data_IF_224013184120
#
_entry.id   IF_224013184120
#
_cell.length_a   1.000
_cell.length_b   1.000
_cell.length_c   1.000
_cell.angle_alpha   90.00
_cell.angle_beta   90.00
_cell.angle_gamma   90.00
#
_symmetry.space_group_name_H-M   'P 1'
#
loop_
_entity.id
_entity.type
_entity.pdbx_description
1 polymer ?
#
# COMPACT_ATOMS: atom_id res chain seq x y z
N UNK A 1 -5.44 -1.02 5.15
CA UNK A 1 -4.16 -1.32 5.51
C UNK A 1 -3.53 -1.17 7.05
N UNK A 2 -2.91 -1.88 7.60
CA UNK A 2 -2.42 -2.28 8.97
C UNK A 2 -1.26 -1.49 9.32
N UNK A 3 -0.70 -0.88 10.35
CA UNK A 3 0.01 -0.15 10.40
C UNK A 3 1.54 -0.95 10.87
N UNK A 4 1.46 -2.14 11.26
CA UNK A 4 2.51 -3.19 11.74
C UNK A 4 3.23 -3.68 9.93
N UNK A 5 2.59 -3.77 8.72
CA UNK A 5 3.29 -4.06 7.57
C UNK A 5 4.21 -2.60 7.23
N UNK A 6 4.44 -1.63 7.68
CA UNK A 6 5.10 -0.74 7.45
C UNK A 6 5.70 -0.67 8.44
N UNK A 7 6.30 -0.99 9.27
CA UNK A 7 7.90 -1.66 10.21
C UNK A 7 8.52 -1.71 9.33
N UNK A 8 9.92 -0.44 9.95
CA UNK A 8 10.96 -0.08 9.25
C UNK A 8 11.04 0.20 7.60
N UNK A 9 9.89 0.69 7.16
CA UNK A 9 9.45 1.06 5.61
C UNK A 9 9.46 2.59 5.45
N UNK A 10 9.50 3.26 6.84
CA UNK A 10 9.96 5.01 6.83
C UNK A 10 11.51 5.03 7.16
N UNK A 11 12.23 6.17 6.37
CA UNK A 11 13.64 6.07 6.60
C UNK A 11 13.67 6.98 8.05
N UNK A 12 12.54 7.95 8.18
CA UNK A 12 12.86 9.18 9.49
C UNK A 12 12.18 8.40 10.59
N UNK A 13 11.57 7.25 10.56
CA UNK A 13 11.58 6.23 12.10
C UNK A 13 12.09 5.12 12.22
N UNK A 14 13.21 4.91 11.00
CA UNK A 14 14.04 3.75 10.73
C UNK A 14 14.70 3.36 12.14
N UNK A 15 15.33 4.64 12.54
CA UNK A 15 16.32 4.66 13.78
C UNK A 15 15.84 4.35 14.95
N UNK A 16 14.57 4.20 15.68
CA UNK A 16 13.31 4.44 16.53
C UNK A 16 12.87 2.81 16.42
N UNK A 17 13.36 2.23 18.26
CA UNK A 17 12.32 1.05 17.96
C UNK A 17 10.93 0.62 17.98
N UNK A 18 11.42 -0.71 17.67
CA UNK A 18 9.85 -1.06 16.94
C UNK A 18 8.77 -0.72 17.87
N UNK A 19 8.50 -0.94 19.02
CA UNK A 19 7.49 -0.42 19.50
C UNK A 19 6.72 1.08 19.16
N UNK A 20 8.05 1.64 19.33
CA UNK A 20 7.93 3.28 18.91
C UNK A 20 7.49 3.45 17.55
N UNK A 21 8.26 2.82 16.52
CA UNK A 21 8.11 2.90 15.11
C UNK A 21 6.14 2.58 15.32
N UNK A 22 5.56 1.64 15.84
CA UNK A 22 4.42 0.87 15.57
C UNK A 22 3.37 2.44 16.19
N UNK A 23 3.18 2.83 17.33
CA UNK A 23 3.06 3.97 18.16
C UNK A 23 2.91 5.36 17.01
N UNK A 24 4.17 5.10 16.60
CA UNK A 24 3.84 6.92 15.16
C UNK A 24 2.92 5.97 14.15
N UNK A 25 3.12 5.18 13.82
CA UNK A 25 2.61 4.56 12.49
C UNK A 25 0.56 4.47 12.90
N UNK A 26 0.63 4.06 13.96
CA UNK A 26 -0.82 4.08 14.55
C UNK A 26 -1.58 5.39 14.85
N UNK A 27 -0.63 6.74 15.61
CA UNK A 27 -0.57 8.04 15.17
C UNK A 27 -1.00 8.09 13.47
N UNK A 28 -0.02 8.16 12.93
CA UNK A 28 -0.39 8.93 11.38
C UNK A 28 -1.10 8.53 10.90
N UNK A 29 -1.67 6.50 10.49
CA UNK A 29 -2.87 6.17 10.28
C UNK A 29 -4.44 7.02 10.98
N UNK A 30 -4.71 7.13 11.99
CA UNK A 30 -5.53 8.21 12.57
C UNK A 30 -5.33 9.59 12.25
N UNK A 31 -4.29 10.00 11.75
CA UNK A 31 -4.20 11.38 11.49
C UNK A 31 -4.79 11.58 9.66
N UNK A 32 -4.25 10.30 9.00
CA UNK A 32 -4.77 10.36 7.78
C UNK A 32 -6.06 9.94 7.38
N UNK A 33 -6.66 9.04 8.40
CA UNK A 33 -8.25 8.88 8.23
C UNK A 33 -9.17 9.71 8.80
N UNK A 34 -8.74 10.20 10.19
CA UNK A 34 -9.41 10.55 11.02
C UNK A 34 -9.37 12.99 10.66
N UNK A 35 -8.22 12.87 10.55
CA UNK A 35 -8.04 14.59 10.54
C UNK A 35 -8.15 14.54 8.80
N UNK A 36 -7.27 13.92 7.67
CA UNK A 36 -7.00 14.16 6.07
C UNK A 36 -8.15 14.06 5.25
N UNK A 37 -9.25 12.90 6.38
CA UNK A 37 -10.31 12.03 5.61
C UNK A 37 -10.04 11.67 4.60
N UNK A 38 -8.88 10.90 4.33
CA UNK A 38 -7.99 10.33 3.24
C UNK A 38 -8.68 9.29 3.05
N UNK A 39 -9.67 8.48 3.82
CA UNK A 39 -10.21 6.88 3.91
C UNK A 39 -10.95 6.40 2.28
N UNK A 40 -11.43 7.97 1.68
CA UNK A 40 -11.68 7.24 0.00
C UNK A 40 -10.66 7.21 -0.77
N UNK A 41 -9.56 7.87 -0.43
CA UNK A 41 -8.56 7.52 -1.12
C UNK A 41 -7.58 6.09 -1.30
N UNK A 42 -7.55 5.77 -0.05
CA UNK A 42 -6.60 4.52 0.31
C UNK A 42 -7.99 3.54 0.00
N UNK A 43 -9.43 3.56 -0.49
CA UNK A 43 -10.26 2.56 -1.32
C UNK A 43 -10.35 2.87 -2.48
N UNK A 44 -10.00 4.29 -2.86
CA UNK A 44 -9.53 4.20 -4.57
C UNK A 44 -8.32 3.29 -4.83
N UNK A 45 -7.45 3.65 -3.69
CA UNK A 45 -5.76 2.78 -4.26
C UNK A 45 -5.90 1.50 -4.22
N UNK A 46 -7.07 0.43 -3.28
CA UNK A 46 -7.72 -0.78 -3.48
C UNK A 46 -8.17 -1.08 -5.24
N UNK A 47 -9.09 -0.33 -5.30
CA UNK A 47 -9.72 -0.27 -6.74
C UNK A 47 -8.70 -0.47 -7.61
N UNK A 48 -7.49 0.90 -7.85
CA UNK A 48 -6.52 1.12 -8.72
C UNK A 48 -5.50 -0.06 -9.21
N UNK A 49 -5.37 -0.81 -8.01
CA UNK A 49 -4.16 -2.24 -7.50
C UNK A 49 -5.62 -3.06 -8.29
N UNK A 50 -6.75 -3.26 -7.73
CA UNK A 50 -7.59 -4.69 -7.92
C UNK A 50 -7.23 -4.38 -9.72
N UNK A 51 -7.73 -3.13 -10.55
CA UNK A 51 -7.80 -3.11 -12.11
C UNK A 51 -6.34 -3.09 -12.67
N UNK A 52 -5.46 -3.03 -12.01
CA UNK A 52 -3.99 -3.22 -12.78
C UNK A 52 -4.07 -4.97 -12.55
N UNK A 53 -4.13 -5.43 -11.66
CA UNK A 53 -4.31 -6.92 -11.55
C UNK A 53 -5.21 -7.83 -12.45
N UNK A 54 -6.46 -7.41 -12.53
CA UNK A 54 -7.13 -7.82 -13.44
C UNK A 54 -6.99 -7.36 -15.05
N UNK A 55 -6.27 -6.22 -15.26
CA UNK A 55 -5.61 -6.05 -17.23
C UNK A 55 -4.37 -6.95 -17.19
N UNK A 56 -3.55 -7.24 -16.14
CA UNK A 56 -2.77 -8.20 -16.25
C UNK A 56 -3.12 -10.08 -16.43
N UNK A 57 -3.87 -10.18 -15.74
CA UNK A 57 -4.70 -11.49 -16.21
C UNK A 57 -5.11 -11.23 -17.29
N UNK A 58 -6.28 -10.40 -17.91
CA UNK A 58 -6.76 -10.52 -19.14
C UNK A 58 -5.96 -10.45 -20.69
N UNK A 59 -4.92 -9.82 -20.39
CA UNK A 59 -4.02 -9.62 -21.44
C UNK A 59 -3.38 -10.92 -22.33
N UNK A 60 -2.76 -11.92 -21.70
CA UNK A 60 -2.61 -13.06 -22.14
C UNK A 60 -3.16 -14.03 -22.93
N UNK A 61 -4.36 -14.26 -22.88
CA UNK A 61 -5.19 -15.08 -23.67
C UNK A 61 -5.57 -14.33 -25.08
N UNK A 62 -5.36 -12.91 -25.14
CA UNK A 62 -5.73 -12.20 -26.33
C UNK A 62 -4.08 -12.18 -26.87
N UNK A 63 -2.98 -12.17 -26.84
CA UNK A 63 -1.93 -12.25 -27.41
C UNK A 63 -1.18 -13.38 -27.81
N UNK A 64 -1.34 -14.50 -26.51
CA UNK A 64 -0.60 -15.72 -26.52
C UNK A 64 -1.19 -16.57 -26.81
N UNK A 65 -2.59 -16.67 -26.69
CA UNK A 65 -3.77 -17.67 -26.69
C UNK A 65 -4.12 -18.14 -25.61
N UNK A 66 -5.50 -18.99 -25.57
CA UNK A 66 -5.81 -19.77 -23.99
C UNK A 66 -4.79 -20.82 -24.06
N UNK A 67 -3.38 -20.95 -23.19
CA UNK A 67 -2.84 -21.37 -22.20
C UNK A 67 -2.78 -21.71 -20.78
N UNK A 68 -3.61 -22.56 -19.97
CA UNK A 68 -3.70 -22.18 -18.76
C UNK A 68 -2.53 -22.14 -18.09
N UNK A 69 -1.45 -22.84 -18.48
CA UNK A 69 -0.15 -22.87 -17.42
C UNK A 69 0.16 -20.81 -17.93
N UNK A 70 0.34 -20.23 -18.65
CA UNK A 70 0.14 -18.60 -19.61
C UNK A 70 -0.31 -18.67 -18.22
N UNK A 71 -2.13 -18.19 -18.50
CA UNK A 71 -2.99 -17.93 -17.61
C UNK A 71 -3.00 -17.70 -16.23
N UNK A 72 -2.42 -19.14 -15.48
CA UNK A 72 -2.18 -19.10 -14.01
C UNK A 72 -0.83 -18.10 -13.51
N UNK A 73 0.23 -18.32 -14.45
CA UNK A 73 1.24 -17.57 -14.09
C UNK A 73 0.85 -16.12 -14.19
N UNK A 74 0.10 -15.64 -15.11
CA UNK A 74 0.02 -13.85 -15.09
C UNK A 74 -0.93 -13.53 -14.43
N UNK A 75 -1.95 -14.15 -13.89
CA UNK A 75 -2.93 -14.46 -12.93
C UNK A 75 -2.26 -14.60 -11.27
N UNK A 76 -1.28 -15.36 -11.24
CA UNK A 76 -0.40 -15.25 -9.83
C UNK A 76 0.70 -13.84 -9.65
N UNK A 77 1.10 -13.24 -11.19
CA UNK A 77 1.67 -12.11 -11.35
C UNK A 77 1.05 -10.85 -11.13
N UNK A 78 -0.05 -10.51 -11.69
CA UNK A 78 -1.25 -10.07 -11.10
C UNK A 78 -1.02 -9.48 -9.47
N UNK A 79 -1.67 -10.62 -8.96
CA UNK A 79 -2.25 -10.77 -7.21
C UNK A 79 -0.93 -10.14 -7.09
N UNK A 80 0.56 -10.34 -7.35
CA UNK A 80 1.62 -9.74 -6.56
C UNK A 80 1.75 -8.29 -6.90
N UNK A 81 1.33 -8.24 -8.38
CA UNK A 81 1.33 -6.49 -8.05
C UNK A 81 0.50 -5.49 -7.94
N UNK A 82 -0.93 -6.45 -7.91
CA UNK A 82 -1.68 -5.57 -7.00
C UNK A 82 -1.61 -5.63 -5.49
N UNK A 83 -1.01 -6.40 -4.85
CA UNK A 83 -0.55 -5.86 -3.36
C UNK A 83 0.60 -5.33 -3.35
N UNK A 84 1.55 -5.14 -4.07
CA UNK A 84 2.88 -4.43 -4.38
C UNK A 84 2.58 -2.92 -4.17
N UNK A 85 1.76 -2.46 -5.28
CA UNK A 85 1.03 -1.74 -5.59
C UNK A 85 0.38 -0.80 -4.49
N UNK A 86 -0.67 -1.86 -4.18
CA UNK A 86 -1.31 -1.76 -2.63
C UNK A 86 -0.85 -1.33 -1.55
N UNK A 87 0.05 -1.97 -1.19
CA UNK A 87 1.36 -1.96 -0.06
C UNK A 87 2.43 -0.03 -0.57
N UNK A 88 2.83 0.01 -1.41
CA UNK A 88 3.16 1.82 -2.11
C UNK A 88 2.36 2.21 -2.19
N UNK A 89 0.88 2.53 -2.54
CA UNK A 89 0.38 3.38 -2.29
C UNK A 89 -0.32 3.94 -1.23
N UNK A 90 -0.56 2.63 -0.59
CA UNK A 90 -1.03 3.37 1.08
C UNK A 90 0.33 3.64 1.85
N UNK A 91 1.76 3.10 1.66
CA UNK A 91 2.57 3.97 2.42
C UNK A 91 3.05 5.33 1.99
N UNK A 92 2.08 5.59 1.08
CA UNK A 92 2.62 7.23 0.40
C UNK A 92 1.50 8.32 1.13
N UNK A 93 0.21 7.28 1.55
CA UNK A 93 -0.77 7.49 2.13
C UNK A 93 -0.36 8.35 3.73
N UNK A 94 0.18 7.11 4.05
CA UNK A 94 0.70 6.63 5.52
C UNK A 94 2.05 7.92 6.02
N UNK A 95 2.59 7.66 5.05
CA UNK A 95 3.69 9.14 5.00
C UNK A 95 3.67 10.14 5.11
N UNK A 96 2.41 11.24 4.60
CA UNK A 96 1.54 12.45 4.30
C UNK A 96 1.25 12.25 6.20
N UNK A 97 0.56 11.01 7.14
CA UNK A 97 0.01 11.12 8.18
C UNK A 97 1.61 11.49 9.04
N UNK A 98 2.16 10.28 8.94
CA UNK A 98 3.77 10.47 9.60
C UNK A 98 4.51 11.57 9.48
N UNK A 99 4.44 12.35 8.51
CA UNK A 99 5.09 13.65 8.24
C UNK A 99 4.67 14.73 8.90
N UNK A 100 3.13 15.00 9.34
CA UNK A 100 2.13 15.57 10.20
C UNK A 100 2.30 15.09 11.58
N UNK A 101 2.24 14.59 12.16
CA UNK A 101 2.08 13.74 13.29
C UNK A 101 4.23 14.26 13.65
N UNK A 102 5.37 13.51 12.89
CA UNK A 102 6.35 13.84 13.11
C UNK A 102 6.61 15.75 13.07
N UNK A 103 6.34 16.63 12.06
CA UNK A 103 6.85 17.87 12.31
C UNK A 103 5.89 18.38 13.64
N UNK A 104 4.68 17.76 14.33
CA UNK A 104 3.44 18.63 15.19
C UNK A 104 4.27 17.86 16.74
N UNK A 105 5.18 16.64 16.81
CA UNK A 105 5.98 16.68 17.83
C UNK A 105 7.29 16.87 18.02
N UNK A 106 7.51 17.73 17.23
CA UNK A 106 8.82 18.55 16.97
C UNK A 106 10.27 17.32 16.95
N UNK A 107 10.06 16.08 16.36
CA UNK A 107 10.94 15.24 16.17
C UNK A 107 11.29 15.44 14.34
#
# INVERSE_FOLDING_TARGET
MRSSDYINYFAEIKTLDISEQEVLLEKARYEVFTNQKLSGKSALYFIVSLLAAMLIAIIPPYIIGFSLIINTIFLGFGILVSQYLSKWLNGRLLYKGLKHVVSSNGI
#
